data_IF_532740326514
#
_entry.id   IF_532740326514
#
_cell.length_a   1.000
_cell.length_b   1.000
_cell.length_c   1.000
_cell.angle_alpha   90.00
_cell.angle_beta   90.00
_cell.angle_gamma   90.00
#
_symmetry.space_group_name_H-M   'P 1'
#
loop_
_entity.id
_entity.type
_entity.pdbx_description
1 polymer ?
#
# COMPACT_ATOMS: atom_id res chain seq x y z
N UNK A 1 -2.24 -18.78 30.27
CA UNK A 1 -0.88 -18.25 29.15
C UNK A 1 -1.14 -18.11 28.01
N UNK A 2 -1.84 -16.98 27.53
CA UNK A 2 -2.27 -16.38 26.79
C UNK A 2 -1.82 -17.00 24.99
N UNK A 3 -2.11 -17.73 24.10
CA UNK A 3 -1.21 -18.38 22.99
C UNK A 3 -1.48 -16.85 21.71
N UNK A 4 -0.65 -17.33 20.61
CA UNK A 4 -0.30 -16.10 19.77
C UNK A 4 -1.73 -16.27 18.93
N UNK A 5 -1.84 -17.56 18.75
CA UNK A 5 -3.13 -18.03 17.87
C UNK A 5 -4.25 -16.91 18.62
N UNK A 6 -4.64 -16.93 19.75
CA UNK A 6 -6.05 -16.46 20.46
C UNK A 6 -5.79 -14.87 20.03
N UNK A 7 -5.17 -14.08 18.92
CA UNK A 7 -5.18 -12.83 18.36
C UNK A 7 -5.20 -12.74 16.95
N UNK A 8 -5.60 -14.03 16.25
CA UNK A 8 -5.46 -14.31 15.59
C UNK A 8 -6.48 -15.15 14.82
N UNK A 9 -7.30 -14.02 13.96
CA UNK A 9 -8.92 -14.96 13.12
C UNK A 9 -8.50 -15.62 12.24
N UNK A 10 -9.69 -16.54 11.46
CA UNK A 10 -9.06 -17.74 10.50
C UNK A 10 -8.59 -16.94 9.18
N UNK A 11 -9.24 -15.62 8.62
CA UNK A 11 -8.86 -14.98 7.38
C UNK A 11 -7.52 -14.28 7.53
N UNK A 12 -6.53 -14.00 8.45
CA UNK A 12 -5.24 -13.53 8.91
C UNK A 12 -4.49 -14.61 9.21
N UNK A 13 -4.70 -16.41 9.42
CA UNK A 13 -3.77 -17.02 9.72
C UNK A 13 -3.23 -17.74 8.32
N UNK A 14 -3.83 -17.65 7.29
CA UNK A 14 -2.79 -18.19 5.95
C UNK A 14 -1.44 -17.24 5.84
N UNK A 15 -1.80 -15.94 6.13
CA UNK A 15 -0.98 -14.97 5.75
C UNK A 15 0.65 -14.71 6.59
N UNK A 16 0.04 -15.00 7.54
CA UNK A 16 0.78 -14.75 9.23
C UNK A 16 1.52 -16.47 9.47
N UNK A 17 0.93 -17.19 8.65
CA UNK A 17 1.16 -18.86 8.42
C UNK A 17 2.92 -19.02 8.89
N UNK A 18 3.20 -18.80 7.68
CA UNK A 18 5.25 -18.62 7.84
C UNK A 18 5.69 -18.38 8.77
N UNK A 19 4.98 -16.99 9.52
CA UNK A 19 5.79 -16.08 10.64
C UNK A 19 5.84 -16.62 11.61
N UNK A 20 4.41 -17.49 12.20
CA UNK A 20 3.97 -18.18 13.13
C UNK A 20 4.78 -19.15 12.92
N UNK A 21 5.46 -19.81 12.45
CA UNK A 21 6.65 -21.04 12.09
C UNK A 21 7.87 -20.55 12.38
N UNK A 22 7.98 -19.11 12.46
CA UNK A 22 9.49 -18.70 12.72
C UNK A 22 9.67 -17.62 13.90
N UNK A 23 9.39 -17.74 14.62
CA UNK A 23 9.41 -16.90 15.93
C UNK A 23 10.17 -15.83 16.14
N UNK A 24 11.12 -15.62 15.24
CA UNK A 24 12.07 -14.61 15.32
C UNK A 24 12.22 -13.50 14.18
N UNK A 25 11.36 -13.90 13.53
CA UNK A 25 10.67 -13.17 12.56
C UNK A 25 9.63 -11.77 13.36
N UNK A 26 8.86 -12.31 14.17
CA UNK A 26 7.82 -11.80 14.85
C UNK A 26 9.01 -10.46 15.60
N UNK A 27 9.84 -10.94 15.66
CA UNK A 27 10.49 -9.59 15.72
C UNK A 27 10.57 -8.06 15.31
N UNK A 28 10.10 -8.50 14.54
CA UNK A 28 10.64 -7.68 12.81
C UNK A 28 9.03 -6.69 12.83
N UNK A 29 8.20 -7.44 13.18
CA UNK A 29 6.70 -7.14 12.61
C UNK A 29 6.34 -5.70 12.84
N UNK A 30 6.82 -5.17 14.02
CA UNK A 30 6.15 -3.79 14.40
C UNK A 30 7.37 -2.66 13.78
N UNK A 31 8.26 -3.20 13.21
CA UNK A 31 9.13 -2.24 12.29
C UNK A 31 9.33 -2.47 11.23
N UNK A 32 8.88 -3.62 10.29
CA UNK A 32 8.11 -3.59 8.70
C UNK A 32 7.20 -3.02 8.91
N UNK A 33 5.69 -3.58 10.08
CA UNK A 33 4.18 -3.10 9.79
C UNK A 33 4.90 -1.03 9.85
N UNK A 34 5.02 -0.20 10.60
CA UNK A 34 5.67 1.05 10.19
C UNK A 34 6.54 1.23 9.07
N UNK A 35 7.57 0.78 8.59
CA UNK A 35 7.96 1.32 7.46
C UNK A 35 7.10 1.15 6.17
N UNK A 36 6.08 0.09 6.26
CA UNK A 36 5.20 -0.12 5.21
C UNK A 36 3.90 0.82 5.52
N UNK A 37 4.01 1.31 6.72
CA UNK A 37 2.67 2.09 6.16
C UNK A 37 2.97 3.48 6.27
N UNK A 38 3.84 3.88 7.00
CA UNK A 38 4.32 5.17 7.94
C UNK A 38 5.87 5.80 7.00
N UNK A 39 6.80 5.11 6.74
CA UNK A 39 8.11 5.54 5.83
C UNK A 39 7.88 5.10 4.72
N UNK A 40 8.10 6.03 3.92
CA UNK A 40 8.46 5.69 2.40
C UNK A 40 9.64 5.23 2.22
N UNK A 41 9.88 3.84 2.33
CA UNK A 41 11.69 3.51 2.58
C UNK A 41 11.97 3.51 1.36
N UNK A 42 13.07 4.72 1.30
CA UNK A 42 14.16 4.91 0.23
C UNK A 42 14.78 3.68 -0.05
N UNK A 43 15.10 4.05 -1.41
CA UNK A 43 15.87 2.89 -1.79
C UNK A 43 17.46 2.83 -1.00
N UNK A 44 18.09 3.32 -0.54
CA UNK A 44 19.10 3.73 0.57
C UNK A 44 18.88 2.71 1.81
N UNK A 45 17.51 2.75 2.59
CA UNK A 45 17.35 2.64 3.64
C UNK A 45 17.01 0.82 3.22
N UNK A 46 16.37 0.38 2.67
CA UNK A 46 16.08 -0.89 1.99
C UNK A 46 17.30 -1.66 1.59
N UNK A 47 18.15 -0.60 0.98
CA UNK A 47 19.78 -1.14 0.73
C UNK A 47 20.66 -1.63 1.83
N UNK A 48 20.43 -0.94 3.22
CA UNK A 48 21.02 -0.70 4.19
C UNK A 48 20.63 -2.24 4.53
N UNK A 49 19.41 -1.88 5.26
CA UNK A 49 18.20 -3.23 6.12
C UNK A 49 18.90 -5.07 5.32
N UNK A 50 18.85 -4.76 3.69
CA UNK A 50 18.95 -5.98 3.63
C UNK A 50 20.88 -6.13 3.37
N UNK A 51 21.90 -5.25 3.50
CA UNK A 51 22.85 -5.27 3.95
C UNK A 51 23.46 -5.68 5.37
N UNK A 52 21.96 -5.34 6.20
CA UNK A 52 22.41 -5.74 7.67
C UNK A 52 21.92 -6.92 7.91
N UNK A 53 20.56 -7.46 7.40
CA UNK A 53 20.27 -9.11 7.02
C UNK A 53 21.19 -9.96 6.93
N UNK A 54 21.90 -9.46 6.01
CA UNK A 54 23.15 -10.40 5.16
C UNK A 54 24.13 -10.73 6.25
N UNK A 55 24.75 -9.76 6.70
CA UNK A 55 25.98 -9.67 7.81
C UNK A 55 25.35 -10.34 9.02
N UNK A 56 24.30 -10.40 9.19
CA UNK A 56 23.96 -11.27 10.54
C UNK A 56 24.09 -12.72 10.17
N UNK A 57 24.39 -13.77 11.78
CA UNK A 57 24.34 -14.86 11.52
C UNK A 57 23.30 -15.41 12.81
N UNK A 58 22.62 -14.99 13.01
CA UNK A 58 21.61 -15.31 14.29
C UNK A 58 20.75 -15.73 13.32
N UNK A 59 20.13 -15.40 12.20
CA UNK A 59 19.29 -15.57 11.23
C UNK A 59 19.20 -17.04 10.48
N UNK A 60 18.16 -17.75 10.12
CA UNK A 60 18.83 -18.67 9.81
C UNK A 60 18.27 -18.35 8.25
N UNK A 61 18.66 -19.11 7.07
CA UNK A 61 18.36 -18.95 5.57
C UNK A 61 16.99 -18.50 5.19
N UNK A 62 15.83 -18.77 5.98
CA UNK A 62 14.60 -19.26 5.69
C UNK A 62 14.77 -17.60 6.28
N UNK A 63 15.12 -17.49 7.37
CA UNK A 63 14.44 -16.04 8.05
C UNK A 63 15.04 -15.40 6.81
N UNK A 64 16.20 -14.91 6.84
CA UNK A 64 16.90 -14.45 5.85
C UNK A 64 15.76 -13.91 4.68
N UNK A 65 15.70 -14.91 3.78
CA UNK A 65 14.89 -15.19 2.50
C UNK A 65 13.87 -14.38 2.73
N UNK A 66 12.80 -14.37 3.63
CA UNK A 66 11.74 -14.12 4.37
C UNK A 66 11.60 -12.31 4.45
N UNK A 67 12.98 -11.57 4.92
CA UNK A 67 13.24 -10.55 5.21
C UNK A 67 13.41 -10.32 3.94
N UNK A 68 14.21 -10.49 3.33
CA UNK A 68 14.64 -10.34 1.84
C UNK A 68 13.12 -9.99 1.26
N UNK A 69 12.44 -10.54 0.96
CA UNK A 69 11.18 -10.85 0.19
C UNK A 69 10.37 -9.46 0.91
N UNK A 70 10.55 -9.27 1.59
CA UNK A 70 9.20 -8.46 2.68
C UNK A 70 9.86 -6.94 2.64
N UNK A 71 11.52 -6.86 2.44
CA UNK A 71 12.33 -5.80 1.69
C UNK A 71 12.74 -5.14 0.59
N UNK A 72 11.94 -5.88 -0.34
CA UNK A 72 11.68 -5.81 -2.06
C UNK A 72 10.82 -4.59 -2.20
N UNK A 73 11.82 -3.41 -2.45
CA UNK A 73 11.16 -2.01 -3.12
C UNK A 73 10.25 -2.34 -4.36
N UNK A 74 10.72 -3.36 -5.11
CA UNK A 74 9.70 -3.64 -6.09
C UNK A 74 9.11 -4.47 -5.91
N UNK A 75 8.86 -5.88 -5.18
CA UNK A 75 7.45 -6.10 -4.66
C UNK A 75 7.41 -6.30 -3.28
N UNK A 76 6.79 -5.13 -2.75
CA UNK A 76 6.59 -5.06 -1.36
C UNK A 76 5.66 -5.83 -1.07
N UNK A 77 5.15 -6.19 0.25
CA UNK A 77 4.13 -6.85 0.63
C UNK A 77 2.67 -6.46 0.56
N UNK A 78 2.12 -7.30 -0.09
CA UNK A 78 0.39 -6.88 -0.14
C UNK A 78 -0.25 -6.13 0.81
N UNK A 79 -1.09 -5.05 0.70
CA UNK A 79 -1.61 -4.32 1.86
C UNK A 79 -2.02 -5.21 2.62
N UNK A 80 -2.69 -6.27 2.35
CA UNK A 80 -3.76 -7.01 3.30
C UNK A 80 -2.41 -7.83 4.10
N UNK A 81 -1.45 -8.07 3.98
CA UNK A 81 -0.34 -8.60 4.74
C UNK A 81 -0.23 -7.39 5.38
N UNK A 82 0.37 -6.22 5.51
CA UNK A 82 0.71 -5.14 6.01
C UNK A 82 -0.60 -4.97 7.19
N UNK A 83 -1.47 -4.79 6.47
CA UNK A 83 -3.05 -4.55 7.75
C UNK A 83 -3.13 -5.94 8.41
N UNK A 84 -2.38 -7.06 8.45
CA UNK A 84 -3.15 -8.14 8.79
C UNK A 84 -1.52 -7.72 10.30
N UNK A 85 -0.68 -7.84 9.87
CA UNK A 85 0.76 -7.63 10.63
C UNK A 85 0.27 -6.28 11.62
N UNK A 86 0.16 -5.12 11.19
CA UNK A 86 -0.79 -3.96 11.82
C UNK A 86 -1.39 -4.26 13.14
N UNK A 87 -2.90 -4.89 12.68
CA UNK A 87 -3.62 -6.11 13.67
C UNK A 87 -3.20 -6.78 15.07
N UNK A 88 -1.96 -7.84 14.18
CA UNK A 88 -1.57 -8.70 15.45
C UNK A 88 -0.20 -7.61 16.36
N UNK A 89 0.45 -6.52 16.07
CA UNK A 89 1.13 -5.84 16.51
C UNK A 89 0.09 -4.87 17.69
N UNK A 90 -0.73 -4.32 16.69
CA UNK A 90 -1.83 -3.83 17.83
C UNK A 90 -1.98 -4.67 19.22
N UNK A 91 -2.87 -5.90 18.60
CA UNK A 91 -3.98 -6.34 19.85
C UNK A 91 -2.59 -7.15 20.87
N UNK A 92 -1.12 -7.13 20.53
CA UNK A 92 -0.53 -7.19 21.40
C UNK A 92 -0.24 -6.22 22.24
N UNK A 93 0.10 -5.12 21.75
CA UNK A 93 1.01 -3.91 21.97
C UNK A 93 -0.14 -3.77 23.11
N UNK A 94 -1.74 -3.87 23.27
CA UNK A 94 -2.32 -3.35 23.90
C UNK A 94 -2.56 -4.50 25.00
N UNK A 95 -1.92 -5.38 25.31
CA UNK A 95 -1.30 -6.14 26.37
C UNK A 95 -0.47 -6.07 27.30
N UNK A 96 0.47 -4.97 26.64
CA UNK A 96 1.90 -4.01 27.44
C UNK A 96 1.64 -3.12 27.99
N UNK A 97 2.09 -3.01 29.18
CA UNK A 97 2.04 -2.01 30.20
C UNK A 97 2.87 -0.65 29.59
N UNK A 98 1.41 0.30 29.18
CA UNK A 98 2.48 1.74 29.08
C UNK A 98 3.41 2.09 29.53
N UNK A 99 4.36 1.97 30.53
CA UNK A 99 5.43 1.96 30.46
C UNK A 99 6.67 1.17 30.07
N UNK A 100 6.49 0.30 29.29
CA UNK A 100 7.36 -0.15 28.27
C UNK A 100 6.83 -0.14 27.07
N UNK A 101 5.66 0.91 26.67
CA UNK A 101 5.73 1.26 24.96
C UNK A 101 6.48 2.05 24.39
N UNK A 102 7.63 2.07 24.75
CA UNK A 102 8.94 2.88 23.95
C UNK A 102 9.44 3.01 22.77
N UNK A 103 9.71 1.22 22.35
CA UNK A 103 10.76 1.41 20.89
C UNK A 103 9.96 0.28 20.66
N UNK A 104 9.90 0.05 18.86
CA UNK A 104 9.24 -1.07 18.13
C UNK A 104 10.08 -2.18 18.54
N UNK A 105 11.40 -1.89 18.90
CA UNK A 105 12.09 -3.13 18.84
C UNK A 105 11.49 -3.78 20.05
N UNK A 106 11.67 -3.03 20.92
CA UNK A 106 11.02 -3.42 22.24
C UNK A 106 9.91 -4.36 22.50
N UNK A 107 8.86 -4.00 21.84
CA UNK A 107 7.24 -3.97 21.21
C UNK A 107 7.72 -5.51 20.36
N UNK A 108 8.63 -5.94 19.19
CA UNK A 108 9.12 -6.64 18.45
C UNK A 108 9.27 -7.95 19.90
N UNK A 109 10.32 -7.95 20.63
CA UNK A 109 10.46 -8.74 21.54
C UNK A 109 9.41 -9.24 22.65
N UNK A 110 8.30 -8.18 23.03
CA UNK A 110 7.41 -9.08 23.87
C UNK A 110 6.45 -9.79 22.56
N UNK A 111 6.40 -9.32 21.43
CA UNK A 111 5.76 -10.10 20.44
C UNK A 111 6.22 -11.92 20.03
N UNK A 112 7.58 -11.45 20.03
CA UNK A 112 8.05 -12.90 20.40
C UNK A 112 8.20 -13.59 21.08
N UNK A 113 8.48 -12.91 22.59
CA UNK A 113 8.04 -13.21 23.90
C UNK A 113 6.54 -14.39 24.02
N UNK A 114 5.98 -13.93 23.77
CA UNK A 114 4.54 -14.83 23.35
C UNK A 114 4.62 -15.88 22.91
N UNK A 115 5.05 -15.66 21.93
CA UNK A 115 4.61 -17.12 20.88
C UNK A 115 5.94 -18.43 21.62
N UNK A 116 7.17 -17.99 21.71
CA UNK A 116 7.93 -19.03 22.48
C UNK A 116 9.08 -18.32 23.21
N UNK A 117 9.58 -19.00 24.65
CA UNK A 117 10.33 -18.91 25.29
C UNK A 117 12.16 -19.32 24.92
N UNK A 118 11.72 -20.24 23.99
CA UNK A 118 13.03 -20.77 23.96
C UNK A 118 14.02 -19.68 22.52
N UNK A 119 13.11 -18.91 21.95
CA UNK A 119 13.71 -17.86 21.26
C UNK A 119 14.42 -16.78 21.87
N UNK A 120 14.11 -16.70 23.13
CA UNK A 120 14.43 -15.38 23.53
C UNK A 120 15.73 -14.93 23.86
N UNK A 121 16.65 -16.03 23.99
CA UNK A 121 18.27 -16.17 24.50
C UNK A 121 18.79 -15.44 22.51
N UNK A 122 18.02 -16.40 21.59
CA UNK A 122 18.36 -15.76 20.43
C UNK A 122 18.35 -14.48 19.97
N UNK A 123 16.80 -13.96 20.31
CA UNK A 123 16.69 -12.55 19.70
C UNK A 123 17.26 -11.39 20.54
N UNK A 124 17.44 -11.71 21.98
CA UNK A 124 17.80 -10.60 23.09
C UNK A 124 19.60 -10.93 22.96
N UNK A 125 20.62 -11.76 21.98
CA UNK A 125 21.64 -12.04 21.84
C UNK A 125 22.22 -10.11 21.02
N UNK A 126 23.43 -9.63 21.98
CA UNK A 126 23.89 -8.43 21.18
C UNK A 126 24.12 -8.60 19.45
N UNK A 127 24.32 -8.94 18.80
CA UNK A 127 24.24 -9.16 17.36
C UNK A 127 22.50 -8.84 16.85
N UNK A 128 21.49 -9.60 17.70
CA UNK A 128 19.94 -9.62 17.36
C UNK A 128 19.61 -8.22 17.74
N UNK A 129 19.91 -7.75 18.76
CA UNK A 129 19.83 -6.08 19.60
C UNK A 129 20.10 -5.02 18.49
N UNK A 130 21.79 -5.02 17.98
CA UNK A 130 22.26 -4.36 16.94
C UNK A 130 21.25 -4.12 15.72
N UNK A 131 21.03 -5.58 15.27
CA UNK A 131 20.18 -5.31 13.85
C UNK A 131 18.89 -5.05 14.01
N UNK A 132 17.97 -5.38 15.06
CA UNK A 132 16.70 -4.67 15.29
C UNK A 132 16.68 -2.81 15.09
N UNK A 133 17.85 -2.33 16.34
CA UNK A 133 18.41 -1.44 16.13
C UNK A 133 18.60 -0.28 15.11
N UNK A 134 19.37 -1.20 13.85
CA UNK A 134 19.73 -0.67 13.10
C UNK A 134 18.45 -0.76 11.90
N UNK A 135 17.45 -1.22 11.97
CA UNK A 135 16.20 -0.96 11.56
C UNK A 135 15.21 -0.04 12.10
N UNK A 136 15.31 -0.10 13.42
CA UNK A 136 14.75 1.04 14.19
C UNK A 136 15.23 2.52 13.92
N UNK A 137 16.36 2.66 13.62
CA UNK A 137 17.03 3.80 13.55
C UNK A 137 16.89 4.37 11.90
N UNK A 138 16.98 3.36 10.57
CA UNK A 138 16.66 3.43 9.07
C UNK A 138 14.75 3.36 9.04
N UNK A 139 13.89 3.88 10.23
CA UNK A 139 12.56 4.09 9.78
C UNK A 139 12.82 5.24 10.20
N UNK A 140 13.48 5.96 11.27
CA UNK A 140 13.41 7.23 11.89
C UNK A 140 12.28 7.24 12.95
N UNK A 141 11.94 8.83 12.99
CA UNK A 141 10.41 9.05 13.35
C UNK A 141 9.22 8.09 12.97
N UNK A 142 8.34 7.84 14.31
CA UNK A 142 7.27 7.45 13.55
C UNK A 142 6.20 8.50 13.44
N UNK A 143 5.29 8.90 12.87
CA UNK A 143 3.82 9.44 12.86
C UNK A 143 3.19 9.17 13.72
N UNK A 144 2.27 10.45 14.43
CA UNK A 144 1.48 10.53 15.87
C UNK A 144 0.15 9.64 15.20
N UNK A 145 -0.06 9.63 14.32
CA UNK A 145 -1.48 8.33 13.50
C UNK A 145 -0.99 7.04 14.17
N UNK A 146 0.25 6.21 13.09
CA UNK A 146 0.65 5.34 13.18
C UNK A 146 1.17 5.37 14.38
N UNK A 147 1.50 5.97 15.27
CA UNK A 147 1.74 5.71 17.28
C UNK A 147 0.72 5.52 17.80
N UNK A 148 -0.35 6.25 17.44
CA UNK A 148 -1.31 6.18 18.15
C UNK A 148 -2.31 4.97 17.85
N UNK A 149 -2.29 4.40 16.28
CA UNK A 149 -2.83 3.20 16.29
C UNK A 149 -2.43 1.90 16.87
N UNK A 150 -0.48 1.71 17.13
CA UNK A 150 -0.09 1.12 17.61
C UNK A 150 -0.70 0.93 19.01
N UNK A 151 0.13 1.81 20.22
CA UNK A 151 -0.25 2.51 21.38
C UNK A 151 -1.46 3.06 22.20
N UNK A 152 -2.39 3.25 21.54
CA UNK A 152 -3.51 3.99 22.19
C UNK A 152 -4.47 2.72 22.60
N UNK A 153 -4.83 3.47 23.91
CA UNK A 153 -5.12 2.10 24.94
C UNK A 153 -6.68 1.67 24.21
N UNK A 154 -6.88 0.61 24.19
CA UNK A 154 -7.95 -0.21 23.39
C UNK A 154 -9.33 0.57 24.17
N UNK A 155 -9.77 1.72 23.38
CA UNK A 155 -10.99 1.93 23.36
C UNK A 155 -12.04 0.75 22.99
N UNK A 156 -12.58 0.47 23.36
CA UNK A 156 -13.16 -0.88 23.30
C UNK A 156 -13.83 -0.22 21.52
N UNK A 157 -13.33 -1.33 20.97
CA UNK A 157 -13.65 -2.00 19.52
C UNK A 157 -13.44 -0.76 18.81
N UNK A 158 -12.59 -0.86 17.64
CA UNK A 158 -12.69 0.35 16.65
C UNK A 158 -13.46 0.34 15.86
N UNK A 159 -14.36 -0.59 15.91
CA UNK A 159 -15.75 -0.37 15.74
C UNK A 159 -16.88 0.84 16.38
N UNK A 160 -15.83 0.49 18.00
CA UNK A 160 -16.26 2.01 18.76
C UNK A 160 -15.51 2.83 18.90
N UNK A 161 -14.14 3.36 18.22
CA UNK A 161 -13.91 4.03 17.93
C UNK A 161 -14.30 4.88 16.77
N UNK A 162 -15.75 4.59 16.09
CA UNK A 162 -16.43 5.34 15.79
C UNK A 162 -16.52 6.39 17.12
N UNK A 163 -15.19 7.39 16.28
CA UNK A 163 -14.83 8.74 16.66
C UNK A 163 -16.31 9.25 16.31
N UNK A 164 -17.01 9.63 17.60
CA UNK A 164 -18.21 10.04 17.46
C UNK A 164 -19.76 9.45 17.11
N UNK A 165 -20.28 8.81 17.76
CA UNK A 165 -21.88 8.63 17.49
C UNK A 165 -22.15 7.76 15.97
N UNK A 166 -22.40 6.34 15.96
CA UNK A 166 -22.73 5.96 14.95
C UNK A 166 -22.99 6.91 14.16
N UNK A 167 -22.39 7.32 13.16
CA UNK A 167 -22.86 8.56 11.96
C UNK A 167 -24.28 8.26 11.57
N UNK A 168 -24.81 9.60 12.19
CA UNK A 168 -26.65 9.37 11.91
C UNK A 168 -26.88 9.31 10.69
N UNK A 169 -25.85 9.29 9.99
CA UNK A 169 -26.54 9.45 8.51
C UNK A 169 -25.99 7.58 7.86
N UNK A 170 -26.45 7.56 6.86
CA UNK A 170 -26.39 5.67 6.02
C UNK A 170 -25.29 6.50 5.12
N UNK A 171 -23.96 5.72 5.78
CA UNK A 171 -22.52 5.81 4.76
C UNK A 171 -22.36 5.55 3.29
N UNK A 172 -23.19 4.44 3.04
CA UNK A 172 -23.72 3.98 1.80
C UNK A 172 -24.38 5.08 1.02
N UNK A 173 -25.34 5.63 1.66
CA UNK A 173 -26.58 6.89 0.65
C UNK A 173 -25.23 7.82 0.91
N UNK A 174 -24.70 8.24 1.68
CA UNK A 174 -23.39 9.21 1.52
C UNK A 174 -22.35 9.11 0.00
N UNK A 175 -21.67 8.16 0.12
CA UNK A 175 -21.19 7.88 -1.09
C UNK A 175 -21.89 7.22 -2.34
N UNK A 176 -23.10 7.19 -2.31
CA UNK A 176 -23.74 7.42 -3.78
C UNK A 176 -24.69 8.80 -4.13
N UNK A 177 -24.27 9.41 -3.01
CA UNK A 177 -24.68 10.93 -3.45
C UNK A 177 -23.28 11.58 -3.93
N UNK A 178 -22.07 11.49 -2.96
CA UNK A 178 -20.97 12.28 -3.42
C UNK A 178 -20.81 11.55 -4.62
N UNK A 179 -20.70 9.89 -5.20
CA UNK A 179 -20.58 9.72 -6.77
C UNK A 179 -21.01 10.52 -7.58
N UNK A 180 -22.10 10.51 -7.35
CA UNK A 180 -23.22 11.27 -8.26
C UNK A 180 -23.41 10.27 -9.63
N UNK A 181 -23.85 11.38 -10.60
CA UNK A 181 -23.99 10.88 -11.84
C UNK A 181 -23.14 10.13 -12.75
N UNK A 182 -22.28 9.75 -11.55
CA UNK A 182 -21.03 8.98 -12.74
C UNK A 182 -20.15 8.29 -11.57
N UNK A 183 -20.74 7.85 -10.73
CA UNK A 183 -20.64 7.15 -9.60
C UNK A 183 -20.00 5.54 -10.53
N UNK A 184 -20.80 5.06 -11.74
CA UNK A 184 -20.55 3.76 -12.21
C UNK A 184 -18.99 4.24 -12.87
N UNK A 185 -18.22 5.10 -13.44
CA UNK A 185 -17.07 5.78 -14.04
C UNK A 185 -16.31 5.30 -12.62
N UNK A 186 -16.51 6.09 -11.19
CA UNK A 186 -15.56 5.69 -10.16
C UNK A 186 -15.56 4.41 -9.73
N UNK A 187 -16.50 3.90 -9.56
CA UNK A 187 -16.84 2.16 -9.20
C UNK A 187 -15.76 1.25 -10.32
N UNK A 188 -15.61 1.72 -11.31
CA UNK A 188 -15.02 1.02 -12.51
C UNK A 188 -12.95 1.48 -12.47
N UNK A 189 -12.72 2.31 -12.04
CA UNK A 189 -11.74 3.02 -11.61
C UNK A 189 -11.37 2.22 -10.38
N UNK A 190 -11.89 2.52 -9.06
CA UNK A 190 -11.52 1.75 -7.69
C UNK A 190 -11.70 0.10 -8.30
N UNK A 191 -12.42 -0.24 -9.21
CA UNK A 191 -12.18 -1.98 -9.30
C UNK A 191 -11.19 -2.32 -10.43
N UNK A 192 -10.53 -1.13 -10.88
CA UNK A 192 -9.76 -1.44 -11.67
C UNK A 192 -7.86 -1.53 -11.11
N UNK A 193 -8.49 -0.50 -9.73
CA UNK A 193 -7.11 -0.03 -8.31
C UNK A 193 -7.17 -1.16 -7.99
N UNK A 194 -8.13 -1.87 -7.77
CA UNK A 194 -7.43 -3.29 -6.54
C UNK A 194 -6.73 -4.24 -7.38
N UNK A 195 -6.92 -4.12 -8.19
CA UNK A 195 -5.67 -5.60 -8.89
C UNK A 195 -4.41 -5.42 -8.30
N UNK A 196 -3.58 -6.40 -8.53
CA UNK A 196 -2.19 -6.15 -7.69
C UNK A 196 -1.41 -5.64 -8.62
N UNK A 197 -1.34 -5.56 -9.75
CA UNK A 197 -0.84 -4.55 -10.71
C UNK A 197 -0.54 -3.18 -10.49
N UNK A 198 -1.43 -2.73 -9.63
CA UNK A 198 -1.91 -1.05 -8.94
C UNK A 198 -1.49 -1.34 -7.20
N UNK A 199 -0.18 -1.59 -7.05
CA UNK A 199 0.39 -1.44 -5.95
C UNK A 199 1.49 -0.39 -6.32
N UNK A 200 1.83 0.64 -4.61
CA UNK A 200 3.28 1.15 -4.76
C UNK A 200 4.20 0.59 -4.08
N UNK A 201 5.59 1.14 -5.29
CA UNK A 201 6.70 0.50 -5.83
C UNK A 201 7.51 1.24 -5.10
N UNK A 202 8.15 1.29 -3.61
CA UNK A 202 9.49 1.63 -3.38
C UNK A 202 10.86 1.34 -3.75
N UNK A 203 11.64 2.41 -3.16
CA UNK A 203 12.76 2.41 -3.90
C UNK A 203 13.28 2.46 -5.47
N UNK A 204 12.35 2.68 -5.83
CA UNK A 204 12.31 2.69 -7.49
C UNK A 204 13.65 4.43 -7.67
N UNK A 205 14.50 4.41 -8.80
CA UNK A 205 14.44 5.53 -9.14
C UNK A 205 13.84 5.78 -9.82
N UNK A 206 14.00 7.79 -10.48
CA UNK A 206 13.37 7.99 -11.37
C UNK A 206 12.56 7.13 -12.85
N UNK A 207 13.51 6.63 -13.32
CA UNK A 207 13.50 5.84 -14.70
C UNK A 207 12.37 5.12 -14.70
N UNK A 208 12.85 4.17 -13.26
CA UNK A 208 12.49 2.64 -13.24
C UNK A 208 10.76 2.99 -12.62
N UNK A 209 10.39 4.01 -11.72
CA UNK A 209 9.09 4.52 -11.72
C UNK A 209 8.13 5.10 -12.61
N UNK A 210 8.90 5.96 -13.82
CA UNK A 210 8.11 6.30 -15.15
C UNK A 210 7.79 4.34 -15.83
N UNK A 211 8.52 3.74 -16.08
CA UNK A 211 7.98 2.52 -16.49
C UNK A 211 6.49 2.38 -16.31
N UNK A 212 6.80 1.73 -14.48
CA UNK A 212 5.58 1.37 -13.42
C UNK A 212 4.53 2.35 -14.11
N UNK A 213 4.43 3.75 -14.04
CA UNK A 213 3.08 4.54 -14.01
C UNK A 213 2.89 4.34 -15.80
N UNK A 214 3.64 3.86 -16.80
CA UNK A 214 3.44 4.25 -18.13
C UNK A 214 2.48 2.42 -17.87
N UNK A 215 2.90 1.42 -17.18
CA UNK A 215 2.10 0.37 -17.68
C UNK A 215 0.74 0.36 -17.05
N UNK A 216 0.75 1.53 -15.77
CA UNK A 216 -0.48 1.55 -15.31
C UNK A 216 -1.68 2.35 -15.92
N UNK A 217 -1.01 3.09 -16.88
CA UNK A 217 -1.55 3.99 -17.85
C UNK A 217 -2.05 3.40 -19.16
N UNK A 218 -1.13 2.21 -19.45
CA UNK A 218 -1.88 1.42 -20.30
C UNK A 218 -2.87 0.26 -20.03
N UNK A 219 -2.86 0.07 -18.77
CA UNK A 219 -4.19 -0.65 -17.80
C UNK A 219 -5.53 -0.09 -18.44
N UNK A 220 -5.42 1.62 -17.65
CA UNK A 220 -6.23 2.18 -17.63
C UNK A 220 -6.78 2.84 -19.38
N UNK A 221 -6.31 2.82 -20.15
CA UNK A 221 -6.25 2.50 -21.66
C UNK A 221 -7.06 1.08 -22.14
N UNK A 222 -6.50 0.54 -22.09
CA UNK A 222 -7.63 -1.13 -22.15
C UNK A 222 -8.85 -1.15 -21.45
N UNK A 223 -8.76 -0.46 -20.28
CA UNK A 223 -10.16 -0.70 -19.56
C UNK A 223 -11.19 0.61 -20.05
N UNK A 224 -10.60 1.29 -21.29
CA UNK A 224 -11.08 2.58 -22.16
C UNK A 224 -11.80 3.66 -21.60
N UNK A 225 -10.70 3.48 -20.13
CA UNK A 225 -10.84 4.83 -19.60
C UNK A 225 -10.49 6.01 -20.53
N UNK A 226 -9.21 5.91 -20.97
CA UNK A 226 -8.49 7.01 -22.17
C UNK A 226 -9.69 7.68 -23.21
N UNK A 227 -10.31 7.21 -23.43
CA UNK A 227 -11.63 7.45 -24.88
C UNK A 227 -12.86 7.96 -24.06
N UNK A 228 -12.91 7.97 -22.84
CA UNK A 228 -14.18 8.49 -22.92
C UNK A 228 -14.89 9.64 -23.06
N UNK A 229 -14.18 10.44 -23.24
CA UNK A 229 -14.79 11.77 -23.51
C UNK A 229 -14.34 11.82 -25.21
N UNK A 230 -13.76 11.23 -26.16
CA UNK A 230 -13.78 11.16 -27.54
C UNK A 230 -15.30 10.62 -27.90
N UNK A 231 -15.19 11.45 -29.20
CA UNK A 231 -16.52 10.77 -30.07
C UNK A 231 -16.61 9.95 -30.44
N UNK A 232 -18.02 9.19 -30.35
CA UNK A 232 -18.14 7.51 -30.56
C UNK A 232 -17.60 6.89 -32.62
N UNK A 233 -17.84 8.13 -32.92
CA UNK A 233 -17.47 7.68 -34.32
C UNK A 233 -15.60 7.77 -34.60
N UNK A 234 -15.26 8.13 -33.15
CA UNK A 234 -14.02 8.17 -32.99
C UNK A 234 -13.20 7.28 -32.01
N UNK A 235 -14.39 6.02 -31.51
CA UNK A 235 -13.50 5.22 -31.07
C UNK A 235 -14.08 5.61 -28.78
N UNK A 236 -14.56 6.54 -28.65
CA UNK A 236 -15.08 7.03 -27.62
C UNK A 236 -16.67 6.95 -26.90
N UNK A 237 -16.97 7.38 -25.89
CA UNK A 237 -18.19 7.30 -25.33
C UNK A 237 -18.94 8.69 -25.41
N UNK A 238 -18.16 9.91 -25.64
CA UNK A 238 -18.46 11.50 -25.61
C UNK A 238 -19.24 11.67 -24.22
N UNK A 239 -18.21 11.39 -23.46
CA UNK A 239 -18.68 11.31 -21.95
C UNK A 239 -17.81 11.93 -20.94
N UNK A 240 -18.13 12.72 -21.11
CA UNK A 240 -16.71 14.16 -20.46
C UNK A 240 -16.76 13.84 -19.24
N UNK A 241 -18.08 13.75 -18.48
CA UNK A 241 -18.38 13.73 -16.91
C UNK A 241 -17.29 12.38 -16.55
N UNK A 242 -17.77 11.19 -17.27
CA UNK A 242 -17.25 9.58 -16.56
C UNK A 242 -15.81 10.25 -17.08
N UNK A 243 -15.23 10.87 -17.67
CA UNK A 243 -13.78 10.85 -17.84
C UNK A 243 -13.43 12.11 -16.86
N UNK A 244 -13.93 13.14 -16.50
CA UNK A 244 -13.82 13.74 -15.37
C UNK A 244 -13.56 12.65 -14.01
N UNK A 245 -14.74 11.77 -13.61
CA UNK A 245 -14.67 11.51 -12.44
C UNK A 245 -13.74 9.92 -12.76
N UNK A 246 -13.34 9.47 -13.78
CA UNK A 246 -12.11 8.64 -13.62
C UNK A 246 -10.81 9.47 -13.64
N UNK A 247 -10.66 10.80 -13.84
CA UNK A 247 -9.34 11.27 -13.76
C UNK A 247 -9.07 11.54 -12.48
N UNK A 248 -10.55 12.24 -11.68
CA UNK A 248 -10.34 12.79 -10.17
C UNK A 248 -10.21 11.39 -9.36
N UNK A 249 -11.37 10.12 -9.54
CA UNK A 249 -10.65 8.58 -8.80
C UNK A 249 -8.96 8.71 -9.03
N UNK A 250 -8.19 8.27 -10.26
CA UNK A 250 -6.94 7.89 -10.40
C UNK A 250 -6.07 8.91 -9.61
N UNK A 251 -6.21 10.61 -9.11
CA UNK A 251 -5.88 11.01 -8.06
C UNK A 251 -5.74 10.91 -6.99
N UNK A 252 -6.23 9.96 -6.61
CA UNK A 252 -6.89 9.37 -4.89
C UNK A 252 -4.92 8.19 -4.96
N UNK A 253 -4.84 7.27 -5.86
CA UNK A 253 -4.04 6.81 -5.86
C UNK A 253 -2.62 6.86 -6.24
N UNK A 254 -2.64 7.68 -7.22
CA UNK A 254 -1.35 8.41 -7.65
C UNK A 254 -1.27 9.58 -8.57
N UNK A 255 -0.54 10.49 -7.88
CA UNK A 255 -0.13 11.72 -8.84
C UNK A 255 0.14 11.59 -10.35
N UNK A 256 1.21 10.47 -10.12
CA UNK A 256 2.28 10.74 -11.00
C UNK A 256 1.15 10.12 -12.68
N UNK A 257 0.56 8.84 -12.09
CA UNK A 257 0.15 8.96 -13.10
C UNK A 257 -1.72 9.04 -13.81
N UNK A 258 -2.33 10.03 -12.83
CA UNK A 258 -3.00 11.36 -13.18
C UNK A 258 -2.49 11.74 -14.01
N UNK A 259 -1.38 12.79 -13.67
CA UNK A 259 -0.92 13.84 -14.97
C UNK A 259 -0.78 13.03 -16.21
N UNK A 260 0.05 11.74 -16.21
CA UNK A 260 0.43 11.46 -17.54
C UNK A 260 -0.93 10.87 -18.35
N UNK A 261 -2.22 9.97 -17.48
CA UNK A 261 -3.53 10.33 -18.02
C UNK A 261 -3.90 11.34 -18.53
N UNK A 262 -3.62 13.25 -17.73
CA UNK A 262 -4.43 13.92 -17.91
C UNK A 262 -3.59 14.68 -19.39
N UNK A 263 -2.22 14.13 -19.49
CA UNK A 263 -1.42 14.81 -20.21
C UNK A 263 -1.51 13.88 -22.10
N UNK A 264 -1.89 12.68 -22.20
CA UNK A 264 -2.31 11.52 -22.82
C UNK A 264 -3.67 11.95 -23.79
N UNK A 265 -4.74 12.02 -22.55
CA UNK A 265 -5.84 11.86 -23.40
C UNK A 265 -6.88 13.32 -23.11
N UNK A 266 -6.50 14.29 -22.00
CA UNK A 266 -7.05 15.43 -22.31
C UNK A 266 -6.39 16.50 -22.82
N UNK A 267 -4.42 16.36 -22.56
CA UNK A 267 -4.14 17.25 -23.13
C UNK A 267 -4.03 16.96 -24.84
N UNK A 268 -3.23 16.27 -25.35
CA UNK A 268 -2.78 15.72 -26.26
C UNK A 268 -4.27 14.98 -27.15
N UNK A 269 -4.38 14.26 -26.37
CA UNK A 269 -5.98 13.74 -27.07
C UNK A 269 -7.28 14.60 -27.32
N UNK A 270 -7.43 15.84 -26.04
CA UNK A 270 -8.29 16.74 -26.35
C UNK A 270 -7.78 18.16 -27.55
N UNK A 271 -6.70 18.13 -27.50
CA UNK A 271 -6.32 19.40 -28.69
C UNK A 271 -6.56 18.78 -29.99
N UNK A 272 -6.52 17.37 -30.05
CA UNK A 272 -6.80 16.70 -31.50
C UNK A 272 -8.21 16.47 -31.47
N UNK A 273 -8.84 16.55 -30.57
CA UNK A 273 -10.69 16.48 -30.46
C UNK A 273 -10.89 17.99 -30.78
N UNK A 274 -10.45 19.09 -30.30
CA UNK A 274 -10.57 20.27 -30.48
C UNK A 274 -10.59 21.10 -31.43
N UNK A 275 -9.41 21.18 -31.72
CA UNK A 275 -8.54 21.22 -32.27
C UNK A 275 -8.48 20.90 -34.11
N UNK A 276 -8.77 19.61 -34.36
CA UNK A 276 -9.08 18.89 -35.52
C UNK A 276 -10.01 18.94 -35.66
N UNK A 277 -10.35 18.71 -37.26
CA UNK A 277 -11.27 18.30 -37.92
C UNK A 277 -11.54 16.96 -37.55
N UNK A 278 -12.51 16.20 -38.49
CA UNK A 278 -12.66 14.77 -38.59
C UNK A 278 -12.28 14.14 -39.07
N UNK A 279 -11.30 14.55 -40.15
CA UNK A 279 -10.55 13.98 -40.70
C UNK A 279 -8.86 13.04 -39.77
N UNK A 280 -8.83 14.36 -38.26
CA UNK A 280 -8.20 14.34 -37.74
C UNK A 280 -8.23 13.38 -37.03
N UNK A 281 -9.70 13.24 -36.31
CA UNK A 281 -10.35 12.39 -34.81
C UNK A 281 -10.52 10.93 -35.06
N UNK A 282 -11.05 10.65 -36.99
CA UNK A 282 -10.72 9.36 -37.24
C UNK A 282 -9.56 8.29 -37.58
N UNK A 283 -8.23 9.52 -37.77
CA UNK A 283 -6.96 9.19 -37.92
C UNK A 283 -6.22 8.68 -36.81
N UNK A 284 -6.44 9.40 -35.62
CA UNK A 284 -5.65 9.80 -34.51
C UNK A 284 -6.49 9.37 -33.26
N UNK A 285 -7.40 9.57 -32.64
CA UNK A 285 -7.97 9.74 -31.72
C UNK A 285 -8.07 8.14 -31.08
N UNK A 286 -8.68 7.39 -31.43
CA UNK A 286 -8.53 5.86 -31.46
C UNK A 286 -7.52 5.09 -31.03
N UNK A 287 -6.28 5.65 -31.80
CA UNK A 287 -4.74 5.28 -30.99
C UNK A 287 -4.48 5.72 -30.09
N UNK A 288 -4.89 7.32 -29.80
CA UNK A 288 -5.03 7.99 -28.81
C UNK A 288 -5.27 7.25 -27.38
N UNK A 289 -6.34 6.93 -27.72
CA UNK A 289 -7.30 6.55 -26.81
C UNK A 289 -6.92 5.12 -26.02
N UNK A 290 -6.26 4.40 -26.58
CA UNK A 290 -5.54 2.88 -26.61
C UNK A 290 -4.15 2.42 -26.33
N UNK A 291 -3.81 3.73 -26.51
CA UNK A 291 -2.12 4.26 -25.73
C UNK A 291 -1.53 3.93 -27.05
N UNK A 292 -1.96 3.45 -28.25
CA UNK A 292 -1.19 2.82 -29.75
C UNK A 292 -0.11 3.90 -30.48
N UNK A 293 -0.84 5.20 -30.08
CA UNK A 293 0.08 7.12 -30.27
C UNK A 293 0.18 7.52 -28.88
N UNK A 294 1.38 6.91 -28.33
CA UNK A 294 1.73 8.63 -27.10
C UNK A 294 1.50 9.51 -27.44
N UNK A 295 1.48 10.82 -26.93
CA UNK A 295 1.99 11.79 -27.51
C UNK A 295 1.61 12.84 -25.76
N UNK A 296 2.08 14.01 -26.14
CA UNK A 296 2.20 14.77 -24.87
C UNK A 296 1.78 16.61 -25.48
#
# INVERSE_FOLDING_TARGET
>A
MMQLTDFINNNNRKILQLILDNHALLTFLPILYVGWTDAEFSKSELDFMKKSVEETSWLSPNEKSWLFNNLDGKNPPLRAEVDAWGKLVREIAQTIPLSSKVSLMKLGYQISRISDQNTIDKITSEPAKALLHNFEEAIGEISNETYSYIFAEAVEDLDTLNIGNKAEFDTNKMNAYLDGDFAEARNAVQKMLERPEFRYVYGLNKEEYREVVLDWLKMAANEGFGALSFPEYAGGKNEIGSYLAAFETLAYFDLSLVVKFGVQFGLFGGSVQMLGTERHHRKYLKSIGDMTLPGC
#
